data_IF_708081667789
#
_entry.id   IF_708081667789
#
_cell.length_a   1.000
_cell.length_b   1.000
_cell.length_c   1.000
_cell.angle_alpha   90.00
_cell.angle_beta   90.00
_cell.angle_gamma   90.00
#
_symmetry.space_group_name_H-M   'P 1'
#
loop_
_entity.id
_entity.type
_entity.pdbx_description
1 polymer ?
#
# COMPACT_ATOMS: atom_id res chain seq x y z
N UNK A 1 37.96 4.91 -13.10
CA UNK A 1 38.73 5.52 -13.79
C UNK A 1 39.26 4.52 -14.86
N UNK A 2 37.74 4.25 -16.25
CA UNK A 2 37.83 3.20 -17.32
C UNK A 2 39.67 3.56 -17.61
N UNK A 3 40.74 2.35 -18.19
CA UNK A 3 41.91 2.62 -18.07
C UNK A 3 42.04 2.42 -19.54
N UNK A 4 42.03 3.90 -20.56
CA UNK A 4 41.91 3.36 -21.34
C UNK A 4 43.01 4.78 -21.64
N UNK A 5 44.13 4.79 -22.73
CA UNK A 5 44.91 5.61 -22.81
C UNK A 5 44.58 7.20 -23.55
N UNK A 6 44.98 8.33 -22.96
CA UNK A 6 44.94 9.44 -23.41
C UNK A 6 44.59 9.55 -24.61
N UNK A 7 45.58 8.66 -25.58
CA UNK A 7 45.79 8.84 -27.45
C UNK A 7 44.89 8.28 -28.10
N UNK A 8 43.94 7.68 -27.37
CA UNK A 8 42.51 7.09 -27.80
C UNK A 8 40.99 7.74 -27.56
N UNK A 9 41.46 9.34 -27.01
CA UNK A 9 40.15 10.24 -26.96
C UNK A 9 39.90 10.69 -28.69
N UNK A 10 38.68 9.78 -28.89
CA UNK A 10 38.20 10.80 -30.30
C UNK A 10 37.28 11.94 -29.78
N UNK A 11 37.61 13.10 -29.71
CA UNK A 11 37.03 14.30 -29.25
C UNK A 11 35.92 14.74 -30.32
N UNK A 12 34.62 14.58 -29.60
CA UNK A 12 33.29 14.71 -30.18
C UNK A 12 32.62 16.12 -29.86
N UNK A 13 33.30 16.87 -30.98
CA UNK A 13 32.72 18.35 -30.59
C UNK A 13 31.18 18.20 -31.27
N UNK A 14 30.27 18.80 -30.41
CA UNK A 14 28.96 18.69 -30.39
C UNK A 14 28.42 20.22 -30.66
N UNK A 15 28.77 21.03 -32.06
CA UNK A 15 27.79 22.21 -32.64
C UNK A 15 26.17 21.91 -32.52
N UNK A 16 26.37 22.76 -31.02
CA UNK A 16 24.59 22.94 -30.87
C UNK A 16 24.36 23.91 -32.23
N UNK A 17 24.03 23.84 -33.29
CA UNK A 17 23.22 24.35 -33.86
C UNK A 17 22.08 24.68 -33.62
N UNK A 18 21.35 26.18 -33.78
CA UNK A 18 19.93 26.26 -33.42
C UNK A 18 19.25 26.23 -34.61
N UNK A 19 19.05 24.82 -35.29
CA UNK A 19 17.77 25.31 -36.33
C UNK A 19 16.49 25.62 -35.94
N UNK A 20 16.25 26.13 -35.63
CA UNK A 20 14.44 27.14 -36.13
C UNK A 20 14.23 26.68 -36.73
N UNK A 21 13.39 25.63 -36.66
CA UNK A 21 12.35 25.09 -37.82
C UNK A 21 11.46 25.74 -38.01
N UNK A 22 10.53 25.58 -39.40
CA UNK A 22 9.23 26.92 -39.02
C UNK A 22 8.50 26.43 -38.72
N UNK A 23 7.96 25.19 -38.36
CA UNK A 23 7.25 24.38 -37.27
C UNK A 23 7.25 24.99 -36.02
N UNK A 24 8.53 25.54 -35.22
CA UNK A 24 8.66 26.21 -33.94
C UNK A 24 8.20 27.53 -34.17
N UNK A 25 8.45 28.33 -35.08
CA UNK A 25 8.20 29.26 -35.50
C UNK A 25 6.66 29.66 -35.57
N UNK A 26 5.93 28.91 -35.91
CA UNK A 26 4.29 28.75 -36.13
C UNK A 26 3.35 28.18 -34.63
N UNK A 27 4.30 27.42 -34.16
CA UNK A 27 3.80 26.79 -33.13
C UNK A 27 4.23 28.29 -31.67
N UNK A 28 5.15 28.73 -31.71
CA UNK A 28 4.97 30.07 -30.54
C UNK A 28 4.09 30.95 -31.37
N UNK A 29 3.89 31.62 -32.53
CA UNK A 29 3.36 32.56 -33.15
C UNK A 29 1.71 32.12 -32.67
N UNK A 30 1.11 30.80 -32.93
CA UNK A 30 -0.36 30.29 -32.29
C UNK A 30 0.26 30.82 -30.27
N UNK A 31 1.05 30.40 -29.91
CA UNK A 31 0.61 30.64 -28.34
C UNK A 31 0.45 31.77 -28.18
N UNK A 32 1.40 32.68 -28.75
CA UNK A 32 1.52 34.05 -28.68
C UNK A 32 0.00 34.89 -29.31
N UNK A 33 -0.27 33.95 -29.92
CA UNK A 33 -1.62 34.37 -30.76
C UNK A 33 -2.72 34.16 -29.37
N UNK A 34 -2.98 33.10 -28.47
CA UNK A 34 -3.79 32.46 -28.09
C UNK A 34 -3.79 33.32 -26.30
N UNK A 35 -2.24 33.64 -26.10
CA UNK A 35 -2.45 34.84 -25.00
C UNK A 35 -2.83 35.72 -25.18
N UNK A 36 -3.04 36.54 -26.35
CA UNK A 36 -3.06 37.92 -26.90
C UNK A 36 -4.92 38.10 -27.03
N UNK A 37 -5.29 36.89 -27.03
CA UNK A 37 -6.76 36.69 -27.14
C UNK A 37 -7.50 36.63 -25.86
N UNK A 38 -6.61 35.93 -24.58
CA UNK A 38 -6.91 35.98 -23.47
C UNK A 38 -6.67 37.40 -22.45
N UNK A 39 -5.74 37.81 -23.12
CA UNK A 39 -5.52 39.10 -22.72
C UNK A 39 -6.07 40.14 -23.30
N UNK A 40 -6.91 40.14 -24.11
CA UNK A 40 -7.63 41.14 -24.84
C UNK A 40 -8.75 40.84 -24.33
N UNK A 41 -9.39 39.88 -23.84
CA UNK A 41 -10.62 39.47 -23.20
C UNK A 41 -10.93 40.06 -21.58
N UNK A 42 -9.41 40.16 -21.20
CA UNK A 42 -9.23 40.08 -19.63
C UNK A 42 -9.28 41.96 -19.11
N UNK A 43 -8.18 42.46 -20.93
CA UNK A 43 -8.22 43.90 -20.75
C UNK A 43 -9.49 44.76 -21.30
N UNK A 44 -10.42 44.07 -21.82
CA UNK A 44 -11.48 44.78 -22.35
C UNK A 44 -12.82 44.36 -21.58
N UNK A 45 -12.41 43.87 -20.44
CA UNK A 45 -13.80 42.99 -19.79
C UNK A 45 -14.23 43.38 -18.21
N UNK A 46 -13.72 44.75 -18.43
CA UNK A 46 -14.39 45.54 -17.08
C UNK A 46 -15.52 46.13 -17.63
N UNK A 47 -16.83 44.99 -17.11
CA UNK A 47 -18.12 45.22 -17.32
C UNK A 47 -19.03 45.13 -18.62
N UNK A 48 -19.18 43.64 -18.97
CA UNK A 48 -20.45 43.72 -19.64
C UNK A 48 -21.70 42.50 -19.30
N UNK A 49 -22.48 43.04 -18.49
CA UNK A 49 -23.12 41.63 -18.45
C UNK A 49 -23.92 41.52 -19.82
N UNK A 50 -23.34 39.79 -20.04
CA UNK A 50 -24.05 38.88 -20.91
C UNK A 50 -24.15 37.65 -20.93
N UNK A 51 -25.37 36.89 -20.61
CA UNK A 51 -25.15 35.47 -19.72
C UNK A 51 -24.82 34.91 -21.03
N UNK A 52 -24.35 33.81 -20.67
CA UNK A 52 -23.50 33.13 -21.85
C UNK A 52 -22.37 32.08 -21.39
N UNK A 53 -21.33 32.64 -20.74
CA UNK A 53 -19.94 31.76 -20.77
C UNK A 53 -19.52 31.13 -19.07
N UNK A 54 -20.48 30.99 -18.46
CA UNK A 54 -20.31 30.10 -17.03
C UNK A 54 -20.32 28.38 -17.52
N UNK A 55 -21.05 28.19 -18.71
CA UNK A 55 -20.87 27.10 -19.67
C UNK A 55 -19.66 25.92 -19.99
N UNK A 56 -18.60 26.60 -20.48
CA UNK A 56 -17.06 26.97 -21.14
C UNK A 56 -16.33 26.51 -20.10
N UNK A 57 -16.33 27.13 -19.11
CA UNK A 57 -15.64 27.09 -17.85
C UNK A 57 -15.49 25.70 -16.98
N UNK A 58 -17.42 25.55 -16.75
CA UNK A 58 -17.33 24.32 -16.39
C UNK A 58 -16.89 23.14 -16.92
N UNK A 59 -16.68 23.13 -17.92
CA UNK A 59 -16.51 22.31 -18.95
C UNK A 59 -15.24 21.66 -19.40
N UNK A 60 -14.03 22.93 -19.48
CA UNK A 60 -12.75 22.74 -18.97
C UNK A 60 -12.32 22.25 -17.95
N UNK A 61 -12.69 23.10 -17.16
CA UNK A 61 -12.63 22.73 -15.79
C UNK A 61 -14.03 21.52 -15.37
N UNK A 62 -13.77 20.31 -16.11
CA UNK A 62 -14.34 19.27 -16.21
C UNK A 62 -15.33 18.86 -14.90
N UNK A 63 -16.34 18.00 -15.04
CA UNK A 63 -17.18 17.51 -14.19
C UNK A 63 -16.29 16.37 -13.25
N UNK A 64 -15.09 16.42 -13.13
CA UNK A 64 -14.56 15.13 -12.25
C UNK A 64 -15.43 14.97 -11.20
N UNK A 65 -16.60 15.64 -10.65
CA UNK A 65 -17.36 15.08 -9.56
C UNK A 65 -17.96 13.52 -9.94
N UNK A 66 -17.22 13.24 -11.27
CA UNK A 66 -18.42 12.23 -11.62
C UNK A 66 -17.17 11.17 -11.96
N UNK A 67 -17.33 9.98 -11.10
CA UNK A 67 -16.58 9.22 -10.24
C UNK A 67 -15.09 9.43 -10.37
N UNK A 68 -15.31 9.65 -8.82
CA UNK A 68 -13.70 9.29 -7.96
C UNK A 68 -14.20 7.79 -8.01
N UNK A 69 -13.44 6.99 -7.96
CA UNK A 69 -13.06 5.51 -7.96
C UNK A 69 -13.71 5.48 -6.83
N UNK A 70 -14.65 4.69 -6.38
CA UNK A 70 -15.42 4.44 -4.99
C UNK A 70 -14.43 3.56 -4.34
N UNK A 71 -13.93 3.62 -3.23
CA UNK A 71 -12.93 2.63 -3.26
C UNK A 71 -14.25 1.15 -2.91
N UNK A 72 -13.50 0.22 -3.63
CA UNK A 72 -14.42 -0.94 -3.29
C UNK A 72 -13.62 -2.15 -2.60
N UNK A 73 -14.26 -2.86 -2.08
CA UNK A 73 -13.52 -4.17 -1.28
C UNK A 73 -12.34 -5.06 -2.55
N UNK A 74 -11.35 -5.84 -1.71
CA UNK A 74 -10.74 -6.28 -2.84
C UNK A 74 -11.54 -7.67 -2.58
N UNK A 75 -10.86 -8.80 -3.48
CA UNK A 75 -11.67 -9.91 -3.43
C UNK A 75 -10.67 -11.12 -3.13
N UNK A 76 -10.14 -11.11 -1.89
CA UNK A 76 -9.72 -11.48 -1.12
C UNK A 76 -9.83 -13.16 -0.84
N UNK A 77 -8.61 -14.31 -1.76
CA UNK A 77 -8.52 -15.58 -1.64
C UNK A 77 -7.63 -16.22 -0.54
N UNK A 78 -7.45 -15.69 -0.16
CA UNK A 78 -5.56 -15.78 1.29
C UNK A 78 -6.57 -16.29 2.27
N UNK A 79 -6.28 -17.21 2.74
CA UNK A 79 -6.41 -17.53 3.94
C UNK A 79 -5.35 -18.12 4.91
N UNK A 80 -5.55 -18.59 6.53
CA UNK A 80 -4.45 -19.04 7.02
C UNK A 80 -3.59 -20.05 6.78
N UNK A 81 -4.30 -21.20 5.89
CA UNK A 81 -3.64 -21.92 5.22
C UNK A 81 -2.39 -21.74 4.42
N UNK A 82 -2.77 -20.46 3.60
CA UNK A 82 -1.75 -19.97 2.87
C UNK A 82 -0.44 -19.02 3.56
N UNK A 83 -0.58 -18.71 4.35
CA UNK A 83 0.73 -18.27 5.39
C UNK A 83 1.45 -18.94 6.28
N UNK A 84 2.64 -19.36 5.77
CA UNK A 84 3.41 -20.06 6.75
C UNK A 84 4.11 -19.24 8.10
N UNK A 85 3.66 -20.17 8.93
CA UNK A 85 4.83 -19.77 10.05
C UNK A 85 3.70 -18.56 11.00
N UNK A 86 4.17 -17.37 11.45
CA UNK A 86 3.29 -16.80 12.44
C UNK A 86 2.12 -16.99 12.97
N UNK A 87 2.98 -17.79 14.03
CA UNK A 87 1.97 -19.05 14.90
C UNK A 87 1.67 -18.10 16.22
N UNK A 88 2.45 -17.08 16.47
CA UNK A 88 2.11 -16.29 17.21
C UNK A 88 1.39 -14.94 17.05
N UNK A 89 1.10 -14.34 16.08
CA UNK A 89 0.28 -13.18 14.99
C UNK A 89 -0.58 -13.81 14.95
N UNK A 90 -0.86 -14.94 14.39
CA UNK A 90 -1.95 -15.72 13.92
C UNK A 90 -3.11 -15.97 15.28
N UNK A 91 -2.47 -16.38 16.25
CA UNK A 91 -3.13 -16.50 17.98
C UNK A 91 -3.84 -15.12 18.13
N UNK A 92 -2.90 -14.53 17.70
CA UNK A 92 -3.32 -12.57 18.16
C UNK A 92 -4.84 -12.22 17.34
N UNK A 93 -4.88 -12.46 16.30
CA UNK A 93 -5.52 -12.01 15.30
C UNK A 93 -6.98 -13.00 15.06
N UNK A 94 -6.46 -14.25 15.46
CA UNK A 94 -7.63 -15.05 15.58
C UNK A 94 -9.04 -14.76 16.54
N UNK A 95 -8.75 -14.06 17.29
CA UNK A 95 -9.73 -13.33 18.20
C UNK A 95 -10.74 -12.26 17.32
N UNK A 96 -9.82 -11.48 16.69
CA UNK A 96 -11.03 -10.59 15.27
C UNK A 96 -11.81 -11.47 14.51
N UNK A 97 -11.20 -12.40 13.85
CA UNK A 97 -11.43 -13.65 13.11
C UNK A 97 -13.20 -13.95 14.02
N UNK A 98 -12.73 -14.16 14.82
CA UNK A 98 -14.07 -15.18 15.90
C UNK A 98 -14.87 -13.81 16.07
N UNK A 99 -14.71 -12.37 16.50
CA UNK A 99 -15.86 -11.40 16.47
C UNK A 99 -16.30 -11.49 15.30
N UNK A 100 -15.50 -11.26 14.26
CA UNK A 100 -16.13 -10.91 12.62
C UNK A 100 -17.52 -11.83 12.53
N UNK A 101 -16.98 -13.29 12.71
CA UNK A 101 -17.69 -14.09 12.60
C UNK A 101 -19.04 -14.54 13.70
N UNK A 102 -18.83 -14.08 14.96
CA UNK A 102 -19.98 -14.08 15.58
C UNK A 102 -19.94 -12.63 16.51
N UNK A 103 -20.45 -11.42 16.37
CA UNK A 103 -20.16 -10.30 16.97
C UNK A 103 -21.52 -10.44 18.21
N UNK A 104 -22.31 -11.15 18.10
CA UNK A 104 -23.46 -10.90 18.80
C UNK A 104 -23.21 -11.57 20.16
N UNK A 105 -22.21 -12.82 20.17
CA UNK A 105 -22.14 -13.72 21.23
C UNK A 105 -21.49 -12.87 22.19
N UNK A 106 -19.87 -11.99 21.71
CA UNK A 106 -19.66 -11.20 22.76
C UNK A 106 -20.05 -9.91 22.80
N UNK A 107 -20.88 -9.04 22.60
CA UNK A 107 -21.90 -7.92 23.03
C UNK A 107 -22.92 -9.06 23.92
N UNK A 108 -23.48 -9.86 23.93
CA UNK A 108 -24.60 -10.25 25.10
C UNK A 108 -23.44 -10.53 26.48
N UNK A 109 -22.38 -10.46 26.07
CA UNK A 109 -21.32 -10.68 27.24
C UNK A 109 -20.32 -9.50 28.23
N UNK A 110 -21.13 -8.30 27.50
CA UNK A 110 -21.15 -6.81 27.77
C UNK A 110 -19.30 -6.94 27.28
N UNK A 111 -18.78 -7.64 26.23
CA UNK A 111 -17.20 -7.21 26.25
C UNK A 111 -17.28 -6.07 24.83
N UNK A 112 -16.29 -4.96 25.24
CA UNK A 112 -15.95 -4.05 24.20
C UNK A 112 -15.32 -4.47 23.17
N UNK A 113 -15.83 -4.22 21.94
CA UNK A 113 -14.82 -5.03 21.02
C UNK A 113 -13.44 -4.08 20.35
N UNK A 114 -12.33 -4.77 20.02
CA UNK A 114 -11.42 -4.06 19.62
C UNK A 114 -11.66 -3.63 18.25
N UNK A 115 -11.70 -2.42 18.27
CA UNK A 115 -11.73 -1.16 17.26
C UNK A 115 -10.57 -1.40 15.94
N UNK A 116 -9.59 -1.79 16.14
CA UNK A 116 -8.36 -1.81 15.26
C UNK A 116 -7.26 -2.38 16.37
N UNK A 117 -6.24 -3.36 15.22
CA UNK A 117 -4.82 -3.59 15.51
C UNK A 117 -3.77 -3.21 14.32
N UNK A 118 -2.41 -2.75 15.32
CA UNK A 118 -1.46 -2.90 14.44
C UNK A 118 -0.36 -3.64 14.78
N UNK A 119 -0.24 -3.93 13.28
CA UNK A 119 0.50 -5.29 13.04
C UNK A 119 2.14 -4.57 12.86
N UNK A 120 2.66 -4.51 13.40
CA UNK A 120 4.22 -3.86 13.41
C UNK A 120 5.67 -5.18 13.89
N UNK A 121 6.55 -4.41 12.81
CA UNK A 121 7.29 -5.38 12.30
C UNK A 121 8.24 -4.90 11.20
N UNK A 122 9.24 -5.93 10.66
CA UNK A 122 10.06 -5.45 9.26
C UNK A 122 9.57 -5.92 8.21
N UNK A 123 9.89 -5.14 7.08
CA UNK A 123 9.37 -5.25 5.75
C UNK A 123 9.95 -6.31 5.51
N UNK A 124 8.72 -7.16 4.84
CA UNK A 124 9.04 -8.59 4.07
C UNK A 124 8.68 -9.88 4.81
N UNK A 125 7.92 -9.20 6.26
CA UNK A 125 7.38 -10.41 7.08
C UNK A 125 6.17 -10.91 7.38
N UNK A 126 5.17 -10.87 5.86
CA UNK A 126 3.85 -10.97 5.74
C UNK A 126 3.05 -10.09 6.49
N UNK A 127 2.95 -8.81 6.43
CA UNK A 127 2.04 -7.78 7.46
C UNK A 127 0.87 -8.49 6.25
N UNK A 128 0.81 -7.90 5.32
CA UNK A 128 -0.11 -7.85 3.97
C UNK A 128 -0.83 -8.92 3.83
N UNK A 129 -0.16 -9.99 4.13
CA UNK A 129 -0.57 -11.05 3.87
C UNK A 129 -1.22 -11.68 5.07
N UNK A 130 -1.02 -11.70 6.27
CA UNK A 130 -1.59 -12.14 7.50
C UNK A 130 -3.12 -11.01 7.13
N UNK A 131 -2.95 -9.96 7.17
CA UNK A 131 -4.11 -9.28 7.26
C UNK A 131 -5.34 -9.54 6.25
N UNK A 132 -4.90 -10.06 4.86
CA UNK A 132 -5.33 -10.64 3.62
C UNK A 132 -6.16 -11.85 4.23
N UNK A 133 -5.43 -12.75 4.97
CA UNK A 133 -5.57 -13.94 5.41
C UNK A 133 -6.96 -13.81 6.48
N UNK A 134 -7.01 -13.04 7.13
CA UNK A 134 -7.88 -12.59 8.57
C UNK A 134 -8.90 -12.24 7.51
N UNK A 135 -8.98 -11.51 6.76
CA UNK A 135 -10.27 -10.98 5.92
C UNK A 135 -10.84 -12.24 4.97
N UNK A 136 -9.78 -12.82 4.61
CA UNK A 136 -10.66 -14.69 3.64
C UNK A 136 -11.10 -15.62 4.82
N UNK A 137 -10.68 -15.64 6.13
CA UNK A 137 -11.21 -16.55 6.95
C UNK A 137 -12.60 -16.32 7.52
N UNK A 138 -12.49 -14.85 7.87
CA UNK A 138 -13.71 -14.18 8.42
C UNK A 138 -14.31 -14.29 6.88
N UNK A 139 -14.32 -13.80 6.02
CA UNK A 139 -15.41 -13.82 5.33
C UNK A 139 -15.99 -12.84 5.20
N UNK A 140 -15.70 -11.47 5.46
CA UNK A 140 -15.88 -10.30 5.08
C UNK A 140 -15.35 -9.47 4.42
N UNK A 141 -15.76 -8.58 3.67
CA UNK A 141 -15.58 -7.46 3.01
C UNK A 141 -13.97 -6.65 3.62
N UNK A 142 -12.99 -6.90 2.53
CA UNK A 142 -11.29 -6.15 2.70
C UNK A 142 -11.37 -4.88 1.92
N UNK A 143 -11.38 -3.82 2.30
CA UNK A 143 -10.77 -2.79 1.81
C UNK A 143 -9.26 -2.50 2.41
N UNK A 144 -8.58 -2.31 1.27
CA UNK A 144 -7.27 -2.17 1.40
C UNK A 144 -6.70 -0.86 0.70
N UNK A 145 -5.77 0.42 1.18
CA UNK A 145 -5.69 0.88 1.07
C UNK A 145 -4.23 1.85 1.27
N UNK A 146 -3.09 2.06 1.09
CA UNK A 146 -1.67 2.53 1.53
C UNK A 146 -1.85 3.86 2.10
N UNK A 147 -1.14 4.03 3.27
CA UNK A 147 -1.13 5.51 4.05
C UNK A 147 -0.58 6.75 3.02
N UNK A 148 0.21 5.86 2.30
CA UNK A 148 0.94 7.27 1.10
C UNK A 148 -0.51 7.69 0.09
N UNK A 149 -1.33 6.93 -0.38
CA UNK A 149 -2.79 7.48 -0.82
C UNK A 149 -3.45 8.28 -0.20
N UNK A 150 -3.22 8.73 1.25
CA UNK A 150 -3.79 9.91 1.70
C UNK A 150 -3.23 11.10 1.76
N UNK A 151 -1.56 10.68 1.02
CA UNK A 151 -0.81 12.22 1.19
C UNK A 151 -0.90 12.83 -0.02
N UNK A 152 -1.51 14.07 -0.20
CA UNK A 152 -1.84 14.54 -1.55
C UNK A 152 -1.48 15.85 -1.21
N UNK A 153 -1.13 16.88 -2.15
CA UNK A 153 -0.84 18.43 -2.77
C UNK A 153 -1.89 18.81 -2.14
N UNK A 154 -3.18 18.81 -2.36
CA UNK A 154 -4.36 19.70 -2.39
C UNK A 154 -5.02 19.28 -1.22
N UNK A 155 -5.29 20.52 -0.50
CA UNK A 155 -5.61 20.40 1.08
C UNK A 155 -6.89 19.83 1.22
N UNK A 156 -7.09 18.82 2.00
CA UNK A 156 -8.55 17.85 2.24
C UNK A 156 -8.76 17.30 1.62
N UNK A 157 -7.92 16.50 0.50
CA UNK A 157 -7.89 15.34 -0.37
C UNK A 157 -8.03 14.02 0.30
N UNK A 158 -6.84 14.15 1.15
CA UNK A 158 -7.05 12.46 2.25
C UNK A 158 -7.75 12.83 3.61
N UNK A 159 -8.06 13.47 3.98
CA UNK A 159 -9.57 13.55 4.76
C UNK A 159 -10.55 13.12 4.09
N UNK A 160 -11.12 13.77 3.14
CA UNK A 160 -12.38 13.38 2.14
C UNK A 160 -12.16 11.49 2.01
N UNK A 161 -11.28 11.17 1.38
CA UNK A 161 -10.52 9.85 1.60
C UNK A 161 -11.08 8.74 2.58
N UNK A 162 -10.11 9.65 3.48
CA UNK A 162 -10.05 8.84 4.73
C UNK A 162 -12.04 8.51 5.62
N UNK A 163 -13.12 9.84 4.92
CA UNK A 163 -14.24 9.34 5.29
C UNK A 163 -14.70 9.01 4.26
N UNK A 164 -14.89 8.83 2.98
CA UNK A 164 -15.02 7.63 1.89
C UNK A 164 -14.88 6.49 2.32
N UNK A 165 -13.44 5.85 3.02
CA UNK A 165 -13.22 4.53 3.01
C UNK A 165 -14.21 4.31 4.16
N UNK A 166 -14.19 5.00 5.51
CA UNK A 166 -15.05 4.29 6.31
C UNK A 166 -16.56 4.31 6.06
N UNK A 167 -17.11 5.11 5.36
CA UNK A 167 -18.40 5.27 5.07
C UNK A 167 -18.45 4.36 4.46
N UNK A 168 -17.74 3.64 2.82
CA UNK A 168 -18.26 2.45 1.81
C UNK A 168 -17.92 1.13 3.13
N UNK A 169 -17.20 1.27 3.97
CA UNK A 169 -16.93 -0.17 4.65
C UNK A 169 -17.87 0.17 6.18
N UNK A 170 -18.53 1.04 6.49
CA UNK A 170 -19.33 1.00 7.07
C UNK A 170 -20.79 0.90 6.64
N UNK A 171 -20.92 1.07 4.79
CA UNK A 171 -21.89 -0.26 4.46
C UNK A 171 -22.00 -1.17 4.21
N UNK A 172 -21.01 -1.84 3.95
CA UNK A 172 -20.26 -3.26 4.03
C UNK A 172 -20.21 -3.59 5.20
N UNK A 173 -20.64 -3.40 6.43
CA UNK A 173 -20.80 -4.36 7.62
C UNK A 173 -21.34 -5.46 7.39
N UNK A 174 -20.44 -6.49 8.72
CA UNK A 174 -19.09 -6.51 8.98
C UNK A 174 -17.54 -6.66 7.94
N UNK A 175 -16.78 -5.86 8.12
CA UNK A 175 -16.15 -5.71 7.03
C UNK A 175 -14.77 -5.50 8.10
N UNK A 176 -13.58 -5.33 7.06
CA UNK A 176 -11.44 -5.57 7.90
C UNK A 176 -11.55 -3.73 6.70
N UNK A 177 -11.22 -2.57 7.13
CA UNK A 177 -9.90 -2.12 6.64
C UNK A 177 -8.76 -2.33 6.85
N UNK A 178 -8.30 -2.08 5.87
CA UNK A 178 -6.59 -2.49 5.77
C UNK A 178 -5.52 -1.34 5.09
N UNK A 179 -5.11 -0.22 6.66
CA UNK A 179 -4.00 0.36 6.09
C UNK A 179 -2.63 0.16 5.91
N UNK A 180 -1.98 0.14 4.91
CA UNK A 180 -0.37 -0.12 4.73
C UNK A 180 0.69 0.80 5.23
N UNK A 181 1.63 1.16 5.36
CA UNK A 181 2.47 1.74 5.55
C UNK A 181 2.12 3.31 6.11
N UNK A 182 1.12 2.85 7.56
CA UNK A 182 -0.12 3.97 7.98
C UNK A 182 0.87 5.27 8.87
N UNK A 183 2.63 4.54 8.92
CA UNK A 183 3.53 5.73 9.53
C UNK A 183 3.77 6.79 8.33
N UNK A 184 3.68 7.07 7.32
CA UNK A 184 3.56 8.06 5.98
C UNK A 184 2.47 9.16 6.20
N UNK A 185 0.94 8.88 7.30
CA UNK A 185 -0.17 9.67 7.69
C UNK A 185 0.30 9.86 9.17
N UNK A 186 0.51 9.02 10.16
CA UNK A 186 0.45 8.58 11.10
C UNK A 186 1.91 9.10 11.85
N UNK A 187 3.14 9.58 10.99
CA UNK A 187 4.24 10.15 11.59
C UNK A 187 3.79 11.19 12.71
N UNK A 188 4.97 11.57 14.00
CA UNK A 188 4.70 12.34 14.93
C UNK A 188 5.26 13.32 14.22
N UNK A 189 4.69 14.97 14.04
CA UNK A 189 5.24 16.18 13.86
C UNK A 189 6.82 16.32 13.59
N UNK A 190 7.21 16.76 12.29
CA UNK A 190 8.57 17.02 11.90
C UNK A 190 8.57 18.75 11.33
N UNK A 191 8.52 19.65 11.91
CA UNK A 191 8.85 20.76 11.31
C UNK A 191 8.40 21.51 10.27
N UNK A 192 7.31 22.40 10.30
CA UNK A 192 7.17 23.46 9.53
C UNK A 192 7.04 23.17 7.93
N UNK A 193 6.07 23.47 6.69
CA UNK A 193 5.52 24.08 6.26
C UNK A 193 4.96 22.77 5.21
N UNK A 194 4.96 21.79 5.02
CA UNK A 194 4.87 20.46 4.36
C UNK A 194 3.60 19.84 5.55
N UNK A 195 3.13 19.75 6.62
CA UNK A 195 2.79 19.52 7.51
C UNK A 195 1.13 19.43 7.37
N UNK A 196 0.71 20.46 7.14
CA UNK A 196 -0.80 20.59 7.60
C UNK A 196 -1.73 20.04 7.19
N UNK A 197 -1.90 19.43 5.69
CA UNK A 197 -2.28 18.59 4.97
C UNK A 197 -2.26 16.85 5.73
N UNK A 198 -1.39 16.21 6.17
CA UNK A 198 -1.25 15.06 6.76
C UNK A 198 -1.48 15.41 8.11
N UNK A 199 -1.58 16.50 9.04
CA UNK A 199 -2.25 16.31 10.05
C UNK A 199 -3.70 16.48 10.36
N UNK A 200 -3.87 16.80 9.30
CA UNK A 200 -5.36 17.41 9.07
C UNK A 200 -6.42 15.98 8.69
N UNK A 201 -5.41 15.23 7.72
CA UNK A 201 -5.73 13.67 7.45
C UNK A 201 -5.35 12.60 8.46
N UNK A 202 -4.60 12.81 9.64
CA UNK A 202 -4.46 12.32 10.32
C UNK A 202 -5.54 12.43 11.29
N UNK A 203 -5.43 13.59 11.75
CA UNK A 203 -6.59 13.82 12.75
C UNK A 203 -8.15 13.59 12.29
N UNK A 204 -8.45 13.18 10.71
CA UNK A 204 -10.02 12.78 10.06
C UNK A 204 -9.81 10.89 10.69
N UNK A 205 -8.82 10.75 10.58
CA UNK A 205 -8.59 9.23 10.69
C UNK A 205 -8.44 8.81 12.40
N UNK A 206 -8.35 9.68 13.17
CA UNK A 206 -8.80 9.64 14.53
C UNK A 206 -10.46 9.86 14.86
N UNK A 207 -10.65 10.97 14.27
CA UNK A 207 -12.29 11.45 13.99
C UNK A 207 -12.90 9.76 14.13
N UNK A 208 -12.66 9.24 12.92
CA UNK A 208 -13.48 8.38 12.34
C UNK A 208 -13.19 6.82 13.56
N UNK A 209 -12.27 6.82 13.48
CA UNK A 209 -11.91 5.63 14.78
C UNK A 209 -12.52 5.80 15.75
N UNK A 210 -12.54 7.05 16.39
CA UNK A 210 -13.22 7.44 18.04
C UNK A 210 -15.08 7.45 17.44
N UNK A 211 -15.23 7.69 16.43
CA UNK A 211 -16.78 7.81 16.35
C UNK A 211 -17.27 6.38 15.71
N UNK A 212 -16.69 5.27 15.61
CA UNK A 212 -17.34 3.86 15.74
C UNK A 212 -18.09 3.41 17.09
N UNK A 213 -19.45 3.66 17.27
CA UNK A 213 -20.27 3.15 18.22
C UNK A 213 -19.58 1.13 18.45
N UNK A 214 -19.57 0.99 19.44
CA UNK A 214 -19.30 -0.51 19.95
C UNK A 214 -20.05 -1.96 19.15
N UNK A 215 -21.04 -1.03 18.37
CA UNK A 215 -22.18 -2.05 18.16
C UNK A 215 -21.70 -2.28 16.46
N UNK A 216 -21.07 -1.37 15.47
CA UNK A 216 -20.37 -1.75 14.50
C UNK A 216 -19.34 -2.34 14.24
N UNK A 217 -19.53 -3.33 12.98
CA UNK A 217 -18.64 -4.82 13.22
C UNK A 217 -17.72 -4.11 12.31
N UNK A 218 -17.12 -3.39 12.42
CA UNK A 218 -15.88 -2.77 11.53
C UNK A 218 -14.63 -2.84 12.52
N UNK A 219 -13.55 -3.64 11.67
CA UNK A 219 -12.37 -3.54 12.41
C UNK A 219 -11.34 -2.82 11.48
N UNK A 220 -10.06 -1.72 12.27
CA UNK A 220 -9.26 -1.78 11.63
C UNK A 220 -7.73 -1.78 11.64
N UNK A 221 -7.58 -2.48 10.75
CA UNK A 221 -6.02 -3.30 10.66
C UNK A 221 -4.94 -2.30 10.06
N UNK A 222 -3.84 -2.20 10.32
CA UNK A 222 -2.73 -1.27 10.03
C UNK A 222 -1.24 -1.79 10.00
N UNK A 223 -0.57 -1.81 8.94
CA UNK A 223 0.70 -2.32 8.98
C UNK A 223 1.66 -1.22 9.17
N UNK A 224 3.02 -0.95 9.97
CA UNK A 224 4.31 -0.39 9.94
C UNK A 224 5.41 -1.38 9.96
N UNK A 225 6.40 -0.11 9.78
CA UNK A 225 7.38 -0.64 9.65
C UNK A 225 8.19 -0.13 10.94
N UNK A 226 7.90 1.16 11.35
CA UNK A 226 8.22 1.97 12.39
C UNK A 226 7.61 3.06 13.10
N UNK A 227 7.09 1.35 13.95
CA UNK A 227 6.32 2.21 15.18
C UNK A 227 6.68 3.62 16.29
N UNK A 228 7.98 3.58 15.98
CA UNK A 228 8.59 4.63 17.22
C UNK A 228 8.23 5.98 16.23
N UNK A 229 7.53 6.08 14.68
CA UNK A 229 7.16 7.04 14.16
C UNK A 229 6.15 7.73 14.48
N UNK A 230 5.28 6.64 15.20
CA UNK A 230 3.94 6.83 15.01
C UNK A 230 3.49 7.59 16.56
N UNK A 231 2.41 8.32 15.99
CA UNK A 231 1.87 9.68 16.75
C UNK A 231 1.17 8.71 18.14
N UNK A 232 1.68 9.05 19.26
CA UNK A 232 1.22 8.38 20.51
C UNK A 232 -0.60 8.25 20.43
N UNK A 233 -1.23 9.17 19.82
CA UNK A 233 -2.00 9.61 19.54
C UNK A 233 -3.33 7.95 19.25
N UNK A 234 -2.48 7.79 18.21
CA UNK A 234 -2.85 5.99 16.87
C UNK A 234 -2.59 5.07 18.22
N UNK A 235 -1.81 4.76 18.94
CA UNK A 235 -1.90 3.88 20.05
C UNK A 235 -2.68 3.82 21.39
N UNK A 236 -3.56 4.94 21.58
CA UNK A 236 -4.43 5.13 22.68
C UNK A 236 -5.57 4.30 22.14
N UNK A 237 -6.19 3.74 23.66
CA UNK A 237 -7.06 2.90 23.89
C UNK A 237 -8.36 3.68 23.41
N UNK A 238 -9.13 2.90 22.58
CA UNK A 238 -10.12 3.24 21.57
C UNK A 238 -9.55 3.35 20.03
N UNK A 239 -8.43 3.02 19.61
CA UNK A 239 -8.11 3.04 18.57
C UNK A 239 -7.57 1.67 18.15
N UNK A 240 -6.14 1.66 17.97
CA UNK A 240 -5.15 0.90 17.97
C UNK A 240 -5.19 -0.28 19.56
N UNK A 241 -5.75 -0.52 19.49
CA UNK A 241 -6.12 -1.22 21.10
C UNK A 241 -4.89 -2.63 21.38
N UNK A 242 -4.95 -3.17 20.02
CA UNK A 242 -3.90 -4.39 20.29
C UNK A 242 -2.92 -3.92 19.46
N UNK A 243 -1.83 -4.19 20.05
CA UNK A 243 -0.52 -4.30 19.12
C UNK A 243 -0.11 -5.49 18.87
N UNK A 244 -0.05 -6.02 17.24
CA UNK A 244 0.82 -7.43 16.92
C UNK A 244 2.64 -7.41 16.21
N UNK A 245 3.01 -7.92 17.19
CA UNK A 245 4.53 -7.89 16.65
C UNK A 245 4.50 -9.09 15.92
N UNK A 246 5.26 -8.94 14.79
CA UNK A 246 5.52 -9.61 13.78
C UNK A 246 6.99 -10.06 13.67
N UNK A 247 7.51 -11.11 14.54
CA UNK A 247 9.05 -10.86 14.54
C UNK A 247 9.75 -11.58 12.81
N UNK A 248 10.85 -11.87 12.95
CA UNK A 248 11.65 -12.41 12.07
C UNK A 248 11.27 -13.71 12.59
N UNK A 249 11.15 -14.89 11.05
CA UNK A 249 10.63 -16.29 11.64
C UNK A 249 11.72 -16.71 12.03
N UNK A 250 11.44 -17.97 12.93
CA UNK A 250 12.54 -19.22 13.42
C UNK A 250 12.93 -20.15 12.70
N UNK A 251 13.81 -20.82 12.65
CA UNK A 251 14.38 -21.73 12.20
C UNK A 251 12.96 -23.07 11.71
N UNK A 252 12.34 -23.00 12.08
CA UNK A 252 10.80 -23.86 11.78
C UNK A 252 9.77 -23.44 10.80
N UNK A 253 10.20 -21.97 11.53
CA UNK A 253 9.01 -20.84 10.62
C UNK A 253 9.42 -20.84 9.01
N UNK A 254 10.85 -20.44 8.72
CA UNK A 254 11.49 -20.78 7.66
C UNK A 254 11.36 -21.93 7.01
N UNK A 255 11.14 -23.48 7.51
CA UNK A 255 10.89 -24.81 6.90
C UNK A 255 9.81 -24.25 6.12
N UNK A 256 8.57 -24.06 6.70
CA UNK A 256 7.48 -23.88 6.70
C UNK A 256 6.59 -22.95 5.51
N UNK A 257 8.22 -21.22 5.57
CA UNK A 257 7.96 -20.78 4.33
C UNK A 257 8.70 -20.93 2.91
N UNK A 258 9.70 -22.17 3.53
CA UNK A 258 10.03 -22.89 2.22
C UNK A 258 9.21 -23.54 1.43
N UNK A 259 8.38 -24.81 2.08
CA UNK A 259 7.58 -25.63 2.12
C UNK A 259 6.61 -24.98 0.68
N UNK A 260 5.56 -23.56 1.23
CA UNK A 260 4.60 -22.99 0.77
C UNK A 260 5.57 -22.58 -0.52
N UNK A 261 6.63 -22.06 -0.64
CA UNK A 261 7.11 -21.68 -1.97
C UNK A 261 7.53 -22.36 -2.74
N UNK A 262 8.16 -23.78 -2.43
CA UNK A 262 8.86 -24.75 -3.00
C UNK A 262 7.71 -25.45 -3.76
N UNK A 263 6.68 -25.28 -2.74
CA UNK A 263 5.29 -26.07 -4.06
C UNK A 263 4.93 -25.88 -5.38
N UNK A 264 5.14 -24.40 -6.04
CA UNK A 264 4.82 -24.24 -7.42
C UNK A 264 6.08 -24.81 -8.40
N UNK A 265 7.13 -25.01 -7.83
CA UNK A 265 8.07 -25.50 -8.19
C UNK A 265 9.04 -26.35 -8.70
N UNK A 266 9.31 -26.96 -10.21
CA UNK A 266 9.10 -28.60 -10.45
C UNK A 266 10.58 -28.51 -9.93
N UNK A 267 10.75 -29.50 -8.88
CA UNK A 267 11.93 -29.66 -8.04
C UNK A 267 12.57 -31.05 -9.16
N UNK A 268 13.49 -31.54 -8.89
CA UNK A 268 13.86 -32.75 -9.54
C UNK A 268 13.19 -33.92 -8.82
N UNK A 269 13.02 -35.10 -8.96
CA UNK A 269 12.61 -36.22 -8.74
C UNK A 269 13.77 -36.61 -7.22
N UNK A 270 14.45 -36.44 -7.45
CA UNK A 270 15.89 -36.74 -6.28
C UNK A 270 16.16 -35.54 -5.01
N UNK A 271 15.69 -34.87 -5.12
CA UNK A 271 14.99 -33.92 -4.49
C UNK A 271 13.72 -34.01 -3.46
N UNK A 272 13.94 -34.27 -2.27
CA UNK A 272 12.78 -34.18 -1.00
C UNK A 272 12.60 -32.92 -1.06
N UNK A 273 11.44 -31.91 -1.13
CA UNK A 273 11.14 -31.33 -0.83
C UNK A 273 11.51 -30.33 0.77
N UNK A 274 10.61 -31.69 1.51
CA UNK A 274 10.74 -31.62 3.14
C UNK A 274 12.40 -30.93 3.39
N UNK A 275 12.93 -32.16 3.16
CA UNK A 275 14.23 -32.06 3.63
C UNK A 275 14.95 -31.14 3.00
N UNK A 276 14.54 -30.79 1.89
CA UNK A 276 15.62 -29.11 1.11
C UNK A 276 15.10 -27.87 1.93
N UNK A 277 14.01 -28.04 2.31
CA UNK A 277 13.61 -26.72 3.32
C UNK A 277 13.89 -26.71 4.42
N UNK A 278 14.27 -27.68 5.22
CA UNK A 278 14.36 -27.90 6.47
C UNK A 278 16.23 -27.80 6.49
N UNK A 279 16.76 -27.57 5.02
CA UNK A 279 18.05 -27.68 5.29
C UNK A 279 18.37 -26.48 5.18
N UNK A 280 17.46 -25.88 3.89
CA UNK A 280 17.60 -23.96 3.51
C UNK A 280 17.32 -23.50 4.50
N UNK A 281 16.29 -23.29 5.05
CA UNK A 281 16.20 -22.75 6.52
C UNK A 281 17.28 -22.56 7.96
N UNK A 282 18.01 -23.72 7.55
CA UNK A 282 18.99 -23.74 8.51
C UNK A 282 20.23 -23.03 7.64
N UNK A 283 20.65 -22.74 7.04
CA UNK A 283 21.00 -22.22 6.29
C UNK A 283 21.40 -20.82 5.92
N UNK A 284 19.90 -20.27 6.21
CA UNK A 284 19.04 -19.36 5.93
C UNK A 284 18.94 -18.48 7.34
N UNK A 285 19.60 -17.82 7.72
CA UNK A 285 19.50 -16.94 9.19
C UNK A 285 18.87 -15.70 9.44
N UNK A 286 18.15 -15.31 10.12
CA UNK A 286 17.58 -14.06 9.68
C UNK A 286 16.91 -13.51 8.50
N UNK A 287 16.67 -14.07 7.71
CA UNK A 287 15.67 -14.06 6.29
C UNK A 287 14.43 -13.65 6.87
N UNK A 288 13.72 -12.97 5.75
CA UNK A 288 12.52 -12.93 6.39
C UNK A 288 11.60 -13.65 4.76
N UNK A 289 9.93 -13.60 5.16
CA UNK A 289 9.37 -14.52 4.19
C UNK A 289 9.57 -13.91 2.43
N UNK A 290 9.84 -12.45 2.73
CA UNK A 290 10.33 -12.08 1.47
C UNK A 290 11.97 -12.34 0.77
N UNK A 291 12.22 -12.56 1.15
CA UNK A 291 14.14 -13.13 0.78
C UNK A 291 13.68 -14.37 0.67
N UNK A 292 12.74 -15.41 1.38
CA UNK A 292 13.09 -16.66 0.98
C UNK A 292 12.51 -16.52 -0.31
N UNK A 293 11.14 -16.10 -0.37
CA UNK A 293 10.34 -16.10 -1.85
C UNK A 293 11.55 -15.73 -3.13
N UNK A 294 12.03 -14.62 -2.65
CA UNK A 294 13.19 -14.16 -3.98
C UNK A 294 14.23 -15.54 -4.08
N UNK A 295 14.80 -16.30 -2.90
CA UNK A 295 15.87 -17.28 -3.28
C UNK A 295 15.06 -18.20 -4.27
N UNK A 296 14.20 -18.68 -3.82
CA UNK A 296 13.27 -19.50 -4.17
C UNK A 296 13.24 -19.50 -5.63
N UNK A 297 12.59 -17.98 -6.09
CA UNK A 297 12.65 -17.42 -7.64
C UNK A 297 13.73 -17.46 -8.20
N UNK A 298 14.63 -17.41 -7.78
CA UNK A 298 15.86 -17.03 -8.07
C UNK A 298 16.77 -18.59 -8.66
N UNK A 299 16.52 -19.55 -8.12
CA UNK A 299 16.69 -21.06 -8.02
C UNK A 299 16.43 -21.41 -9.34
N UNK A 300 14.79 -21.01 -9.47
CA UNK A 300 13.64 -21.15 -10.86
C UNK A 300 14.75 -20.91 -11.89
N UNK A 301 14.77 -19.03 -11.98
CA UNK A 301 15.39 -18.84 -13.14
C UNK A 301 16.53 -19.16 -13.48
N UNK A 302 17.60 -19.79 -12.53
CA UNK A 302 18.57 -20.13 -12.99
C UNK A 302 18.69 -21.51 -13.48
N UNK A 303 17.94 -22.47 -12.89
CA UNK A 303 17.29 -23.83 -13.49
C UNK A 303 17.34 -23.70 -15.06
N UNK A 304 16.22 -22.98 -15.42
CA UNK A 304 15.33 -22.31 -16.73
C UNK A 304 16.82 -21.51 -17.47
N UNK A 305 17.73 -20.81 -17.09
CA UNK A 305 18.79 -20.41 -18.17
C UNK A 305 19.62 -21.10 -18.60
N UNK A 306 19.98 -22.54 -17.21
CA UNK A 306 20.73 -23.95 -17.67
C UNK A 306 20.01 -24.76 -18.40
N UNK A 307 18.91 -24.73 -19.18
CA UNK A 307 17.88 -25.32 -19.81
C UNK A 307 17.89 -26.89 -19.45
N UNK A 308 17.58 -26.95 -17.57
CA UNK A 308 17.73 -28.27 -17.15
C UNK A 308 16.30 -29.04 -17.35
N UNK A 309 16.11 -29.84 -17.95
CA UNK A 309 15.09 -30.57 -18.65
C UNK A 309 14.21 -31.32 -16.84
N UNK A 310 15.28 -31.61 -16.34
CA UNK A 310 14.66 -32.18 -14.76
C UNK A 310 14.13 -31.66 -13.79
N UNK A 311 14.04 -29.98 -13.85
CA UNK A 311 13.76 -29.34 -12.59
C UNK A 311 14.67 -28.94 -11.68
N UNK A 312 14.68 -28.21 -11.08
CA UNK A 312 15.55 -27.91 -9.87
C UNK A 312 16.38 -28.46 -9.00
N UNK A 313 17.52 -28.49 -9.19
CA UNK A 313 18.51 -29.58 -9.01
C UNK A 313 18.91 -28.71 -7.48
N UNK A 314 19.44 -29.90 -6.64
CA UNK A 314 20.47 -29.23 -5.23
C UNK A 314 21.98 -29.77 -5.28
N UNK A 315 22.66 -28.72 -5.96
CA UNK A 315 23.99 -29.55 -5.80
C UNK A 315 25.27 -29.31 -4.33
#
# INVERSE_FOLDING_TARGET
SLGIHPKDFLPIYVEEGWNLSLGDLVASAFFFLIMATIARDFLMGGAVNRGGSASGLNRLLGNSSSKRARIKPDTVKVRFADVAGLHEAKREIMEFVSFLKNPAAFQKMGAKLPKGALLVGPPGTGKTLLAKAVAGEAGVPFFSISGSDFVELFVGVGASRVRELFDEARKAAPSIIWIDEIDSVGASRSTQFANSEREQTLNQLLVEMDGFSPHQSVVVLAGTNREDLLDAALKRAGRFDRRVVISRPDVKERAEIFKVHLQPLKLSPRVDATALAERMAALTPGMVGADIANICNEAAIYAARRRTKRGIEQR
#
